data_IF_205242909070
#
_entry.id   IF_205242909070
#
_cell.length_a   1.000
_cell.length_b   1.000
_cell.length_c   1.000
_cell.angle_alpha   90.00
_cell.angle_beta   90.00
_cell.angle_gamma   90.00
#
_symmetry.space_group_name_H-M   'P 1'
#
loop_
_entity.id
_entity.type
_entity.pdbx_description
1 polymer ?
#
# COMPACT_ATOMS: atom_id res chain seq x y z
N UNK A 1 -4.05 48.47 72.60
CA UNK A 1 -4.89 47.74 72.74
C UNK A 1 -4.88 46.85 71.14
N UNK A 2 -3.82 45.82 70.88
CA UNK A 2 -3.53 44.87 69.82
C UNK A 2 -4.40 43.91 69.51
N UNK A 3 -4.91 44.18 68.12
CA UNK A 3 -6.06 42.86 67.62
C UNK A 3 -4.89 42.07 66.47
N UNK A 4 -5.13 41.02 66.79
CA UNK A 4 -4.38 39.97 65.98
C UNK A 4 -5.30 39.20 65.61
N UNK A 5 -4.70 39.41 63.34
CA UNK A 5 -5.03 38.95 62.68
C UNK A 5 -4.38 37.68 62.60
N UNK A 6 -6.04 36.62 62.42
CA UNK A 6 -5.65 35.10 62.08
C UNK A 6 -5.78 35.10 60.48
N UNK A 7 -4.63 34.72 59.78
CA UNK A 7 -4.32 34.61 58.74
C UNK A 7 -4.58 33.08 58.36
N UNK A 8 -5.86 32.54 57.81
CA UNK A 8 -6.37 31.14 57.27
C UNK A 8 -5.69 31.08 55.88
N UNK A 9 -4.55 30.22 56.26
CA UNK A 9 -4.18 29.43 55.36
C UNK A 9 -5.12 28.62 54.23
N UNK A 10 -5.31 28.80 53.12
CA UNK A 10 -6.36 27.87 52.13
C UNK A 10 -5.35 26.80 51.19
N UNK A 11 -5.04 25.83 51.44
CA UNK A 11 -4.60 24.90 51.40
C UNK A 11 -5.37 24.10 49.88
N UNK A 12 -4.88 24.40 48.37
CA UNK A 12 -5.55 24.13 47.34
C UNK A 12 -4.69 22.68 47.51
N UNK A 13 -5.44 21.79 47.35
CA UNK A 13 -5.25 20.52 46.46
C UNK A 13 -5.50 20.57 45.24
N UNK A 14 -4.58 20.05 44.66
CA UNK A 14 -4.75 19.80 43.39
C UNK A 14 -4.91 18.61 43.06
N UNK A 15 -6.17 17.97 42.48
CA UNK A 15 -6.67 16.55 42.37
C UNK A 15 -6.20 16.37 41.15
N UNK A 16 -4.41 16.06 40.67
CA UNK A 16 -4.28 15.18 39.34
C UNK A 16 -5.34 14.31 39.01
N UNK A 17 -5.92 14.55 38.42
CA UNK A 17 -7.10 13.49 37.00
C UNK A 17 -6.09 12.94 36.48
N UNK A 18 -5.54 11.79 36.57
CA UNK A 18 -4.49 11.20 35.80
C UNK A 18 -6.01 10.48 35.09
N UNK A 19 -5.95 10.70 33.53
CA UNK A 19 -6.73 10.03 32.88
C UNK A 19 -5.91 9.01 32.59
N UNK A 20 -6.06 7.72 33.13
CA UNK A 20 -5.78 6.17 32.38
C UNK A 20 -6.56 6.35 30.97
N UNK A 21 -5.81 6.31 30.10
CA UNK A 21 -6.48 6.00 28.79
C UNK A 21 -6.77 4.40 28.35
N UNK A 22 -8.05 4.09 28.64
CA UNK A 22 -8.34 2.59 28.48
C UNK A 22 -9.38 1.85 27.25
N UNK A 23 -8.35 2.20 26.33
CA UNK A 23 -8.72 1.52 25.19
C UNK A 23 -7.98 1.14 24.39
N UNK A 24 -6.92 0.08 25.07
CA UNK A 24 -6.43 -0.74 24.09
C UNK A 24 -7.37 -2.25 23.93
N UNK A 25 -7.91 -2.39 23.63
CA UNK A 25 -8.95 -3.58 22.55
C UNK A 25 -7.78 -3.80 21.65
N UNK A 26 -7.17 -5.31 22.72
CA UNK A 26 -6.29 -5.89 22.03
C UNK A 26 -6.35 -6.12 20.48
N UNK A 27 -6.42 -5.30 19.34
CA UNK A 27 -6.45 -5.39 18.01
C UNK A 27 -4.71 -6.32 17.93
N UNK A 28 -4.37 -7.15 16.35
CA UNK A 28 -3.51 -7.79 16.39
C UNK A 28 -2.82 -5.94 15.65
N UNK A 29 -1.14 -5.97 16.59
CA UNK A 29 -0.61 -5.11 15.79
C UNK A 29 0.26 -5.57 14.27
N UNK A 30 -0.25 -5.11 12.96
CA UNK A 30 0.18 -5.66 12.01
C UNK A 30 1.22 -5.21 11.65
N UNK A 31 1.94 -3.94 12.09
CA UNK A 31 3.01 -3.54 11.65
C UNK A 31 4.23 -4.35 12.55
N UNK A 32 4.18 -4.78 13.31
CA UNK A 32 4.70 -5.62 14.36
C UNK A 32 4.93 -6.62 13.70
N UNK A 33 3.74 -8.05 13.18
CA UNK A 33 3.80 -8.99 12.78
C UNK A 33 4.61 -8.37 11.29
N UNK A 34 3.95 -8.00 10.33
CA UNK A 34 4.78 -7.71 9.32
C UNK A 34 6.46 -7.51 9.53
N UNK A 35 6.82 -7.31 10.52
CA UNK A 35 8.22 -6.93 11.37
C UNK A 35 8.93 -8.67 11.58
N UNK A 36 7.82 -9.54 12.16
CA UNK A 36 8.23 -10.36 12.51
C UNK A 36 8.61 -11.45 11.37
N UNK A 37 7.77 -11.20 10.48
CA UNK A 37 7.42 -12.13 8.99
C UNK A 37 9.28 -11.70 7.97
N UNK A 38 9.95 -10.95 9.03
CA UNK A 38 11.31 -10.22 7.97
C UNK A 38 10.78 -9.29 7.01
N UNK A 39 9.88 -8.61 7.01
CA UNK A 39 9.26 -7.51 6.08
C UNK A 39 10.04 -5.98 6.75
N UNK A 40 10.26 -5.15 5.38
CA UNK A 40 10.66 -4.01 6.31
C UNK A 40 9.52 -2.72 5.46
N UNK A 41 9.40 -1.50 6.33
CA UNK A 41 8.69 -0.36 5.83
C UNK A 41 9.58 0.54 5.09
N UNK A 42 8.60 0.16 3.58
CA UNK A 42 9.48 1.06 2.62
C UNK A 42 10.16 3.00 3.04
N UNK A 43 9.65 3.27 3.52
CA UNK A 43 10.19 4.28 4.33
C UNK A 43 11.33 4.34 4.99
N UNK A 44 11.26 3.34 5.36
CA UNK A 44 13.23 3.32 6.17
C UNK A 44 14.37 2.54 5.22
N UNK A 45 13.61 2.15 3.80
CA UNK A 45 14.42 2.10 2.77
C UNK A 45 14.71 3.03 2.32
N UNK A 46 13.59 3.91 1.51
CA UNK A 46 13.47 5.43 0.63
C UNK A 46 12.31 6.08 1.29
N UNK A 47 12.58 7.21 1.90
CA UNK A 47 11.50 8.27 2.86
C UNK A 47 10.91 8.97 1.94
N UNK A 48 11.52 8.89 0.22
CA UNK A 48 10.91 9.80 -0.85
C UNK A 48 9.85 8.79 -1.77
N UNK A 49 9.88 7.84 -1.08
CA UNK A 49 9.02 6.59 -2.01
C UNK A 49 7.26 7.39 -1.07
N UNK A 50 6.05 7.54 -1.99
CA UNK A 50 4.89 8.09 -1.43
C UNK A 50 3.94 6.60 -0.98
N UNK A 51 3.26 6.59 -0.35
CA UNK A 51 2.40 5.90 0.38
C UNK A 51 1.22 6.04 0.64
N UNK A 52 0.04 5.70 0.24
CA UNK A 52 -1.47 5.62 0.01
C UNK A 52 -2.06 4.45 -0.07
N UNK A 53 -2.06 3.73 0.90
CA UNK A 53 -2.26 2.35 1.21
C UNK A 53 -3.89 2.21 0.81
N UNK A 54 -4.43 2.34 -0.43
CA UNK A 54 -6.15 2.41 -0.96
C UNK A 54 -6.71 1.56 0.05
N UNK A 55 -6.54 0.12 0.35
CA UNK A 55 -7.33 -0.90 1.47
C UNK A 55 -7.05 -1.10 2.82
N UNK A 56 -6.43 0.31 3.46
CA UNK A 56 -6.52 1.51 4.40
C UNK A 56 -7.82 2.30 4.79
N UNK A 57 -8.13 2.86 4.00
CA UNK A 57 -9.16 3.04 3.89
C UNK A 57 -10.36 3.01 3.14
N UNK A 58 -11.47 3.75 3.11
CA UNK A 58 -13.10 3.29 2.42
C UNK A 58 -13.15 3.50 1.04
N UNK A 59 -12.35 4.23 0.20
CA UNK A 59 -12.47 4.65 -0.86
C UNK A 59 -11.21 3.93 -1.85
N UNK A 60 -11.95 2.23 -1.73
CA UNK A 60 -11.44 1.35 -2.58
C UNK A 60 -12.60 0.33 -3.20
N UNK A 61 -12.01 -0.51 -4.04
CA UNK A 61 -13.80 -1.63 -4.75
C UNK A 61 -14.19 -2.29 -3.60
N UNK A 62 -13.42 -2.40 -2.21
CA UNK A 62 -14.18 -3.41 -1.40
C UNK A 62 -15.22 -2.60 -0.37
N UNK A 63 -15.26 -0.97 -0.80
CA UNK A 63 -16.02 -0.09 0.27
C UNK A 63 -15.60 0.17 1.50
N UNK A 64 -14.50 -0.08 2.24
CA UNK A 64 -14.23 -0.88 3.37
C UNK A 64 -12.32 -0.67 3.33
N UNK A 65 -12.22 -0.44 5.04
CA UNK A 65 -10.95 -0.20 5.62
C UNK A 65 -10.60 -2.06 5.56
N UNK A 66 -9.50 -2.25 4.92
CA UNK A 66 -9.30 -4.34 4.88
C UNK A 66 -7.87 -4.08 5.81
N UNK A 67 -7.27 -2.82 6.30
CA UNK A 67 -5.84 -2.72 7.02
C UNK A 67 -6.18 -2.55 8.47
N UNK A 68 -7.02 -2.16 9.16
CA UNK A 68 -7.26 -1.51 10.28
C UNK A 68 -6.71 -0.11 10.35
N UNK A 69 -5.29 -0.72 11.24
CA UNK A 69 -4.43 0.37 11.70
C UNK A 69 -3.19 0.53 11.04
N UNK A 70 -3.01 -0.43 10.33
CA UNK A 70 -2.09 -0.06 9.23
C UNK A 70 -1.65 0.88 8.32
N UNK A 71 -0.98 1.47 8.27
CA UNK A 71 -0.40 2.79 7.31
C UNK A 71 0.58 3.03 6.50
N UNK A 72 1.57 1.73 6.82
CA UNK A 72 2.72 1.63 5.99
C UNK A 72 3.21 0.29 5.46
N UNK A 73 3.65 0.89 3.99
CA UNK A 73 3.94 -0.16 3.00
C UNK A 73 5.39 -1.20 3.62
N UNK A 74 4.83 -2.54 4.09
CA UNK A 74 5.59 -3.31 3.77
C UNK A 74 6.28 -4.35 2.77
N UNK A 75 7.17 -4.82 3.09
CA UNK A 75 7.74 -5.29 1.69
C UNK A 75 9.46 -6.47 2.08
N UNK A 76 9.17 -7.86 1.41
CA UNK A 76 10.55 -8.16 1.08
C UNK A 76 11.83 -7.41 1.38
N UNK A 77 12.75 -7.40 2.12
CA UNK A 77 14.21 -6.60 1.78
C UNK A 77 14.65 -6.27 0.80
N UNK A 78 14.56 -7.36 -0.41
CA UNK A 78 14.90 -7.25 -1.52
C UNK A 78 14.12 -6.58 -2.54
N UNK A 79 12.41 -6.61 -2.23
CA UNK A 79 11.49 -5.76 -3.02
C UNK A 79 12.18 -4.88 -2.68
N UNK A 80 11.71 -4.24 -0.98
CA UNK A 80 12.06 -3.09 -0.75
C UNK A 80 13.58 -1.72 -1.29
N UNK A 81 14.33 -2.82 -1.54
CA UNK A 81 15.57 -2.55 -2.32
C UNK A 81 15.56 -1.78 -4.04
N UNK A 82 14.96 -3.27 -4.31
CA UNK A 82 14.59 -2.79 -6.04
C UNK A 82 13.84 -1.50 -6.02
N UNK A 83 12.42 -1.35 -5.56
CA UNK A 83 11.81 -0.31 -5.52
C UNK A 83 12.59 0.92 -5.12
N UNK A 84 12.88 0.92 -4.61
CA UNK A 84 14.54 2.29 -3.83
C UNK A 84 15.28 2.92 -5.37
N UNK A 85 15.42 1.23 -5.94
CA UNK A 85 16.41 1.63 -7.27
C UNK A 85 15.38 1.99 -8.34
N UNK A 86 14.05 1.61 -8.57
CA UNK A 86 13.14 2.47 -9.26
C UNK A 86 12.87 3.85 -8.95
N UNK A 87 12.77 4.34 -7.82
CA UNK A 87 12.74 5.73 -7.53
C UNK A 87 13.81 6.35 -8.30
N UNK A 88 15.25 6.02 -7.46
CA UNK A 88 16.36 7.07 -7.86
C UNK A 88 16.15 7.11 -9.52
N UNK A 89 16.06 5.71 -10.23
CA UNK A 89 15.67 5.96 -11.59
C UNK A 89 15.08 7.48 -12.26
N UNK A 90 13.57 7.00 -11.26
CA UNK A 90 12.90 7.82 -12.04
C UNK A 90 13.14 9.24 -12.17
N UNK A 91 13.62 9.72 -10.59
CA UNK A 91 14.19 11.07 -10.26
C UNK A 91 15.11 11.39 -11.27
N UNK A 92 16.08 10.68 -11.36
CA UNK A 92 17.06 10.98 -12.30
C UNK A 92 16.53 11.38 -13.72
N UNK A 93 15.19 10.72 -13.86
CA UNK A 93 14.46 10.92 -15.25
C UNK A 93 14.07 12.40 -15.45
N UNK A 94 13.34 12.92 -13.98
CA UNK A 94 12.69 13.96 -13.62
C UNK A 94 12.71 13.82 -12.23
N UNK A 95 13.52 15.08 -11.72
CA UNK A 95 13.40 15.23 -9.78
C UNK A 95 12.28 15.34 -9.06
N UNK A 96 10.80 15.79 -10.21
CA UNK A 96 9.52 16.21 -9.49
C UNK A 96 8.90 15.25 -9.52
N UNK A 97 9.23 13.74 -10.36
CA UNK A 97 8.53 12.28 -10.30
C UNK A 97 8.88 11.75 -8.91
N UNK A 98 8.10 10.67 -8.36
CA UNK A 98 8.25 9.95 -7.46
C UNK A 98 7.36 8.59 -7.50
N UNK A 99 7.69 7.53 -6.77
CA UNK A 99 6.31 6.45 -6.79
C UNK A 99 5.45 6.88 -5.49
N UNK A 100 4.52 6.14 -6.32
CA UNK A 100 3.16 6.03 -5.17
C UNK A 100 2.62 4.75 -4.60
N UNK A 101 2.95 4.53 -3.93
CA UNK A 101 2.45 2.80 -3.25
C UNK A 101 1.08 3.15 -2.81
N UNK A 102 0.08 1.95 -3.85
CA UNK A 102 -1.36 2.08 -3.45
C UNK A 102 -1.57 0.71 -2.76
N UNK A 103 -0.76 -0.77 -2.98
CA UNK A 103 -1.26 -1.46 -1.81
C UNK A 103 0.30 -2.19 -2.27
N UNK A 104 0.40 -3.37 -0.90
CA UNK A 104 2.03 -3.64 -0.13
C UNK A 104 2.16 -5.08 -0.64
N UNK A 105 2.79 -5.60 1.12
CA UNK A 105 2.21 -6.99 1.82
C UNK A 105 1.10 -6.78 2.20
N UNK A 106 0.31 -7.80 2.12
CA UNK A 106 -1.19 -8.32 2.44
C UNK A 106 -1.37 -9.09 3.63
N UNK A 107 -1.81 -9.03 4.89
CA UNK A 107 -1.77 -10.06 5.32
C UNK A 107 -3.26 -10.97 4.84
N UNK A 108 -3.29 -12.48 4.96
CA UNK A 108 -4.00 -13.06 4.60
C UNK A 108 -5.47 -12.62 5.25
N UNK A 109 -5.50 -12.43 6.42
CA UNK A 109 -6.84 -11.89 6.77
C UNK A 109 -7.97 -10.94 6.59
N UNK A 110 -6.76 -9.35 5.70
CA UNK A 110 -7.18 -8.64 4.81
C UNK A 110 -7.60 -8.90 3.33
N UNK A 111 -6.68 -10.44 3.03
CA UNK A 111 -7.16 -11.23 1.66
C UNK A 111 -8.50 -12.19 1.73
N UNK A 112 -8.85 -12.57 2.82
CA UNK A 112 -9.81 -13.20 3.18
C UNK A 112 -11.34 -12.06 3.34
N UNK A 113 -11.01 -10.79 3.87
CA UNK A 113 -12.05 -10.34 3.80
C UNK A 113 -12.48 -9.68 2.35
N UNK A 114 -11.08 -9.58 1.96
CA UNK A 114 -11.31 -8.75 0.20
C UNK A 114 -12.42 -9.86 -0.47
N UNK A 115 -12.01 -10.95 -0.50
CA UNK A 115 -12.64 -12.55 -0.78
C UNK A 115 -14.08 -12.88 -0.86
N UNK A 116 -14.02 -12.38 0.56
CA UNK A 116 -15.63 -12.57 0.83
C UNK A 116 -16.97 -11.81 0.40
N UNK A 117 -15.88 -10.51 -0.15
CA UNK A 117 -16.89 -9.49 -0.33
C UNK A 117 -16.87 -9.40 -2.41
N UNK A 118 -16.22 -9.96 -2.38
CA UNK A 118 -16.33 -10.52 -3.80
C UNK A 118 -16.66 -11.73 -4.94
N UNK A 119 -16.29 -13.06 -3.78
CA UNK A 119 -16.67 -14.28 -4.36
C UNK A 119 -17.91 -14.52 -5.19
N UNK A 120 -18.93 -14.21 -4.41
CA UNK A 120 -19.91 -13.93 -5.21
C UNK A 120 -20.35 -13.33 -6.48
N UNK A 121 -19.17 -12.24 -7.44
CA UNK A 121 -19.41 -11.32 -7.72
C UNK A 121 -18.58 -11.50 -9.38
N UNK A 122 -18.50 -10.97 -10.34
CA UNK A 122 -17.94 -10.69 -11.95
C UNK A 122 -16.20 -10.15 -11.11
N UNK A 123 -16.39 -9.57 -10.03
CA UNK A 123 -15.00 -8.83 -9.97
C UNK A 123 -13.83 -10.15 -8.82
N UNK A 124 -14.69 -11.34 -8.40
CA UNK A 124 -13.61 -12.54 -7.97
C UNK A 124 -12.41 -13.08 -8.75
N UNK A 125 -12.34 -12.94 -10.26
CA UNK A 125 -11.45 -13.00 -10.78
C UNK A 125 -10.33 -11.88 -10.68
N UNK A 126 -10.40 -10.82 -10.02
CA UNK A 126 -9.14 -9.86 -10.01
C UNK A 126 -8.70 -10.23 -8.58
N UNK A 127 -9.47 -11.05 -7.46
CA UNK A 127 -9.29 -11.22 -6.24
C UNK A 127 -8.44 -12.69 -6.01
N UNK A 128 -6.90 -12.76 -5.53
CA UNK A 128 -6.66 -14.41 -5.51
C UNK A 128 -7.53 -14.85 -4.22
N UNK A 129 -7.57 -16.47 -4.13
CA UNK A 129 -8.08 -17.28 -3.35
C UNK A 129 -7.52 -17.35 -2.08
N UNK A 130 -7.90 -16.76 -0.71
CA UNK A 130 -7.19 -16.78 0.15
C UNK A 130 -6.36 -17.75 0.44
N UNK A 131 -6.67 -19.19 1.08
CA UNK A 131 -6.23 -20.43 0.75
C UNK A 131 -4.89 -20.74 0.08
N UNK A 132 -4.61 -19.67 -1.14
CA UNK A 132 -3.77 -19.92 -2.36
C UNK A 132 -2.29 -19.14 -1.76
N UNK A 133 -2.98 -17.91 -1.46
CA UNK A 133 -2.19 -16.83 -1.00
C UNK A 133 -1.79 -16.26 -2.70
N UNK A 134 -1.85 -15.34 -3.04
CA UNK A 134 -1.47 -14.00 -3.52
C UNK A 134 0.54 -13.59 -3.71
N UNK A 135 1.02 -12.81 -4.85
CA UNK A 135 2.16 -12.29 -4.87
C UNK A 135 2.04 -11.22 -3.46
N UNK A 136 0.93 -10.62 -3.20
CA UNK A 136 0.95 -9.70 -2.00
C UNK A 136 1.03 -10.09 -0.54
N UNK A 137 0.38 -11.55 -0.93
CA UNK A 137 0.17 -12.38 0.44
C UNK A 137 1.72 -12.91 0.96
N UNK A 138 2.60 -12.36 0.03
CA UNK A 138 3.97 -13.21 0.58
C UNK A 138 5.29 -11.64 0.52
N UNK A 139 4.58 -10.77 0.66
CA UNK A 139 5.37 -9.05 0.22
C UNK A 139 6.44 -9.56 -0.56
N UNK A 140 6.04 -9.91 -1.86
CA UNK A 140 6.74 -9.72 -3.16
C UNK A 140 6.12 -9.15 -4.57
N UNK A 141 5.00 -8.43 -3.88
CA UNK A 141 4.12 -7.72 -5.27
C UNK A 141 3.78 -6.03 -4.49
N UNK A 142 3.90 -5.34 -5.25
CA UNK A 142 2.93 -4.00 -5.37
C UNK A 142 2.30 -3.60 -6.15
N UNK A 143 1.17 -3.19 -5.87
CA UNK A 143 0.73 -1.89 -6.63
C UNK A 143 1.10 -0.43 -6.90
N UNK A 144 1.47 0.32 -7.71
CA UNK A 144 2.20 1.35 -7.78
C UNK A 144 2.20 2.30 -9.15
N UNK A 145 2.18 3.56 -8.90
CA UNK A 145 1.93 4.76 -9.59
C UNK A 145 2.82 6.05 -9.72
N UNK A 146 3.33 6.55 -10.27
CA UNK A 146 3.56 7.90 -10.32
C UNK A 146 2.82 9.26 -10.13
N UNK A 147 3.51 9.63 -9.37
CA UNK A 147 2.88 11.41 -8.95
C UNK A 147 4.30 12.45 -9.29
N UNK A 148 3.88 13.18 -9.69
CA UNK A 148 4.55 14.57 -10.03
C UNK A 148 4.34 15.79 -8.75
N UNK A 149 5.04 15.94 -8.64
CA UNK A 149 5.05 16.91 -7.21
C UNK A 149 3.86 16.41 -5.88
N UNK A 150 3.52 15.36 -6.03
CA UNK A 150 2.92 14.93 -4.93
C UNK A 150 1.34 14.51 -5.18
N UNK A 151 1.30 14.94 -6.47
CA UNK A 151 0.32 14.93 -7.78
C UNK A 151 0.03 13.20 -8.45
N UNK A 152 -0.89 12.72 -8.35
CA UNK A 152 -0.89 11.10 -9.38
C UNK A 152 -1.35 11.61 -11.04
N UNK A 153 -0.13 11.26 -11.80
CA UNK A 153 -0.12 11.64 -13.47
C UNK A 153 -1.08 10.55 -14.05
N UNK A 154 -1.06 10.85 -15.24
CA UNK A 154 -2.55 10.33 -15.75
C UNK A 154 -2.74 8.84 -16.42
N UNK A 155 -2.46 7.84 -15.78
CA UNK A 155 -2.35 6.24 -16.41
C UNK A 155 -3.59 5.98 -17.19
N UNK A 156 -4.35 6.87 -17.69
CA UNK A 156 -5.63 6.52 -18.52
C UNK A 156 -7.09 5.20 -17.38
N UNK A 157 -6.46 5.39 -16.52
CA UNK A 157 -7.44 4.73 -15.55
C UNK A 157 -7.51 4.93 -14.23
N UNK A 158 -8.31 4.60 -12.84
CA UNK A 158 -8.28 4.72 -11.70
C UNK A 158 -7.07 3.35 -11.52
N UNK A 159 -7.05 3.59 -10.63
CA UNK A 159 -6.42 2.31 -9.94
C UNK A 159 -7.87 1.38 -9.37
N UNK A 160 -7.84 -0.16 -9.29
CA UNK A 160 -8.75 -1.20 -9.29
C UNK A 160 -10.24 -1.17 -10.28
N UNK A 161 -9.40 -0.17 -11.73
CA UNK A 161 -10.61 -0.26 -12.32
C UNK A 161 -10.29 -1.34 -13.30
N UNK A 162 -11.68 -2.37 -12.86
CA UNK A 162 -11.94 -3.58 -13.37
C UNK A 162 -12.19 -3.45 -15.19
N UNK A 163 -12.01 -2.61 -15.20
CA UNK A 163 -12.32 -2.85 -17.20
C UNK A 163 -10.95 -3.06 -18.11
N UNK A 164 -11.22 -3.53 -19.15
CA UNK A 164 -10.30 -3.49 -20.06
C UNK A 164 -9.03 -2.53 -20.49
N UNK A 165 -10.09 -1.17 -19.96
CA UNK A 165 -8.93 0.10 -20.25
C UNK A 165 -7.29 -0.24 -18.96
N UNK A 166 -7.72 -1.15 -18.16
CA UNK A 166 -6.75 -1.40 -17.00
C UNK A 166 -5.75 -2.09 -17.91
N UNK A 167 -5.86 -2.75 -18.96
CA UNK A 167 -5.16 -3.92 -19.25
C UNK A 167 -3.93 -3.49 -20.37
N UNK A 168 -3.05 -3.84 -20.12
CA UNK A 168 -1.55 -3.65 -20.49
C UNK A 168 -1.33 -4.60 -21.92
N UNK A 169 -2.34 -5.39 -22.24
CA UNK A 169 -1.68 -6.11 -23.52
C UNK A 169 -2.53 -5.52 -25.36
N UNK A 170 -3.13 -4.48 -24.90
CA UNK A 170 -3.90 -3.89 -25.64
C UNK A 170 -3.83 -2.64 -26.13
N UNK A 171 -2.70 -1.93 -25.51
CA UNK A 171 -2.80 0.08 -24.79
C UNK A 171 -2.68 0.39 -26.46
N UNK A 172 -1.93 -0.02 -27.61
CA UNK A 172 -2.26 0.38 -28.66
C UNK A 172 -3.45 0.43 -29.22
N UNK A 173 -4.33 -0.55 -29.40
CA UNK A 173 -5.75 -0.73 -29.45
C UNK A 173 -6.65 0.54 -28.82
N UNK A 174 -6.58 0.35 -27.47
CA UNK A 174 -7.20 1.44 -26.35
C UNK A 174 -6.64 2.53 -26.81
N UNK A 175 -5.04 3.22 -27.34
CA UNK A 175 -5.03 4.75 -28.05
C UNK A 175 -5.95 4.71 -29.20
N UNK A 176 -5.75 3.92 -30.17
CA UNK A 176 -6.18 3.99 -31.31
C UNK A 176 -8.35 4.42 -31.11
N UNK A 177 -8.90 3.56 -30.21
CA UNK A 177 -10.23 3.95 -29.94
C UNK A 177 -9.80 5.09 -28.79
N UNK A 178 -8.99 5.83 -28.81
CA UNK A 178 -9.27 7.16 -27.38
C UNK A 178 -9.52 6.45 -26.12
N UNK A 179 -9.76 5.94 -25.76
CA UNK A 179 -10.06 5.19 -24.34
C UNK A 179 -8.93 5.31 -23.42
N UNK A 180 -7.72 5.79 -23.79
CA UNK A 180 -6.03 6.39 -23.34
C UNK A 180 -5.70 7.74 -24.24
N UNK A 181 -5.04 7.96 -23.19
CA UNK A 181 -4.36 9.51 -24.12
C UNK A 181 -2.90 9.04 -24.58
N UNK A 182 -2.17 9.59 -25.17
CA UNK A 182 -1.23 8.97 -25.33
C UNK A 182 0.11 9.48 -24.32
N UNK A 183 -0.30 10.73 -23.63
CA UNK A 183 0.23 10.84 -22.21
C UNK A 183 0.46 9.97 -20.86
N UNK A 184 -1.26 8.84 -20.70
CA UNK A 184 -1.73 8.21 -19.70
C UNK A 184 -0.68 6.72 -20.73
N UNK A 185 -0.34 6.56 -22.04
CA UNK A 185 0.38 5.10 -22.27
C UNK A 185 1.72 5.57 -21.95
N UNK A 186 2.57 6.58 -22.39
CA UNK A 186 3.97 7.22 -22.25
C UNK A 186 3.79 6.75 -20.64
N UNK A 187 3.40 7.37 -19.63
CA UNK A 187 3.61 7.28 -18.60
C UNK A 187 3.64 5.97 -18.22
N UNK A 188 2.53 4.95 -18.49
CA UNK A 188 2.60 3.72 -18.26
C UNK A 188 4.00 2.54 -19.14
N UNK A 189 4.38 3.33 -19.53
CA UNK A 189 5.30 2.67 -20.52
C UNK A 189 6.60 3.10 -19.68
N UNK A 190 7.05 4.29 -19.22
CA UNK A 190 7.95 4.98 -18.53
C UNK A 190 7.85 3.92 -16.94
N UNK A 191 6.86 3.71 -16.71
CA UNK A 191 6.88 3.23 -14.95
C UNK A 191 6.98 1.30 -15.24
N UNK A 192 6.74 0.60 -16.37
CA UNK A 192 6.59 -0.53 -16.98
C UNK A 192 8.23 -0.86 -17.54
N UNK A 193 9.11 0.22 -17.81
CA UNK A 193 10.22 0.25 -18.04
C UNK A 193 11.66 0.11 -16.81
N UNK A 194 11.00 0.86 -16.27
CA UNK A 194 11.84 1.02 -14.71
C UNK A 194 11.57 0.20 -13.62
N UNK A 195 10.07 -0.56 -13.56
CA UNK A 195 10.39 -1.57 -12.98
C UNK A 195 10.72 -3.05 -13.24
N UNK A 196 10.92 -3.26 -14.90
CA UNK A 196 11.41 -4.16 -15.28
C UNK A 196 13.00 -4.23 -15.71
N UNK A 197 13.84 -3.24 -15.52
CA UNK A 197 14.93 -2.88 -15.43
C UNK A 197 15.58 -3.53 -14.48
N UNK A 198 14.53 -3.26 -12.68
CA UNK A 198 15.01 -3.67 -11.26
C UNK A 198 14.22 -5.54 -10.95
N UNK A 199 14.27 -5.95 -12.04
CA UNK A 199 13.36 -7.38 -11.90
C UNK A 199 11.61 -7.21 -11.79
N UNK A 200 11.14 -6.81 -12.05
CA UNK A 200 10.21 -6.91 -12.00
C UNK A 200 9.29 -7.62 -13.03
N UNK A 201 8.40 -8.16 -13.12
CA UNK A 201 7.46 -8.41 -13.72
C UNK A 201 5.94 -7.90 -13.69
N UNK A 202 5.08 -7.80 -15.15
CA UNK A 202 3.72 -7.11 -15.05
C UNK A 202 2.49 -8.16 -15.06
N UNK A 203 1.72 -7.95 -14.50
CA UNK A 203 0.39 -8.81 -14.94
C UNK A 203 -0.77 -8.38 -16.04
N UNK A 204 -0.92 -8.55 -16.98
CA UNK A 204 -1.40 -8.44 -17.91
C UNK A 204 -2.94 -7.60 -17.77
N UNK A 205 -3.78 -7.69 -16.46
CA UNK A 205 -4.71 -6.85 -16.46
C UNK A 205 -4.83 -5.54 -15.72
N UNK A 206 -3.85 -5.78 -15.24
CA UNK A 206 -3.47 -4.29 -13.96
C UNK A 206 -2.41 -3.70 -14.53
N UNK A 207 -2.46 -2.39 -14.65
CA UNK A 207 -1.44 -1.28 -15.31
C UNK A 207 -0.17 -0.80 -14.01
N UNK A 208 -0.94 -1.21 -12.80
CA UNK A 208 -0.27 -0.68 -11.45
C UNK A 208 0.36 -1.91 -10.87
N UNK A 209 0.04 -3.13 -11.03
CA UNK A 209 0.19 -4.46 -10.73
C UNK A 209 1.90 -5.03 -10.67
N UNK A 210 2.84 -5.10 -10.31
CA UNK A 210 3.92 -5.83 -10.29
C UNK A 210 4.78 -6.30 -9.33
N UNK A 211 5.36 -7.51 -9.52
CA UNK A 211 5.92 -8.64 -8.46
C UNK A 211 7.05 -8.75 -9.55
N UNK A 212 8.21 -9.47 -8.09
CA UNK A 212 8.91 -10.17 -8.04
C UNK A 212 8.92 -11.73 -8.15
N UNK A 213 9.62 -12.66 -8.49
CA UNK A 213 9.69 -14.21 -8.86
C UNK A 213 8.03 -14.87 -9.44
N UNK A 214 8.17 -16.07 -9.23
CA UNK A 214 6.74 -16.65 -9.81
C UNK A 214 6.18 -17.35 -8.45
N UNK A 215 4.96 -17.26 -8.38
CA UNK A 215 4.01 -17.43 -7.41
C UNK A 215 4.28 -19.30 -7.19
N UNK A 216 4.70 -19.91 -7.54
CA UNK A 216 5.29 -21.43 -7.11
C UNK A 216 6.44 -21.10 -6.57
N UNK A 217 7.98 -20.57 -6.71
CA UNK A 217 9.22 -20.54 -6.10
C UNK A 217 8.15 -19.39 -4.75
N UNK A 218 7.57 -18.29 -4.52
CA UNK A 218 7.17 -17.80 -3.64
C UNK A 218 6.40 -18.78 -2.68
N UNK A 219 5.61 -19.45 -3.11
CA UNK A 219 5.03 -20.39 -2.02
C UNK A 219 6.04 -21.79 -1.09
N UNK A 220 7.23 -21.87 -2.08
CA UNK A 220 8.64 -22.71 -1.75
C UNK A 220 9.64 -22.29 -1.01
N UNK A 221 9.69 -20.98 -0.97
CA UNK A 221 10.41 -20.30 -0.53
C UNK A 221 10.67 -19.15 0.37
N UNK A 222 9.12 -18.61 0.48
CA UNK A 222 8.33 -17.70 1.32
C UNK A 222 7.49 -17.89 2.29
N UNK A 223 7.41 -17.18 3.23
CA UNK A 223 6.51 -17.98 4.51
C UNK A 223 5.12 -17.05 4.42
N UNK A 224 3.87 -17.81 4.32
CA UNK A 224 2.97 -16.63 3.83
C UNK A 224 2.44 -15.70 5.16
N UNK A 225 2.18 -14.70 5.29
CA UNK A 225 1.48 -13.43 5.77
C UNK A 225 0.07 -13.78 6.00
N UNK A 226 -0.10 -15.20 7.40
CA UNK A 226 -1.21 -16.26 7.58
C UNK A 226 -1.60 -15.42 8.80
N UNK A 227 -1.39 -13.96 9.07
CA UNK A 227 -2.37 -13.68 10.07
C UNK A 227 -3.39 -12.18 9.89
#
# INVERSE_FOLDING_TARGET
MIGSGFVRAFAIVVVMLVCIDSSAKGGVDLEAKMREYGLVDIATVDSTIMVDLKYAETDNFVGSNMYGTLRKAFFRPEIARALAAVQRELKRTDKHLSLIIYDAARPQSAQQRMWDKVKDTPNRRYVAKPHRGGHHNFGIAVDVSIVRDGVPIDMGSAFDSFSDVSHIDNESGLLRRKLITREALNNRQLLRRLMRAQGFTTYRREWWHFQQYDINYARRHFRLLDF
#
